data_IF_642696791225
#
_entry.id   IF_642696791225
#
_cell.length_a   1.000
_cell.length_b   1.000
_cell.length_c   1.000
_cell.angle_alpha   90.00
_cell.angle_beta   90.00
_cell.angle_gamma   90.00
#
_symmetry.space_group_name_H-M   'P 1'
#
loop_
_entity.id
_entity.type
_entity.pdbx_description
1 polymer ?
#
# COMPACT_ATOMS: atom_id res chain seq x y z
N UNK A 1 25.84 -7.02 -39.20
CA UNK A 1 25.68 -6.91 -37.73
C UNK A 1 24.26 -6.24 -37.68
N UNK A 2 23.23 -6.88 -37.20
CA UNK A 2 21.90 -6.35 -37.14
C UNK A 2 22.06 -5.35 -36.07
N UNK A 3 21.89 -4.16 -35.71
CA UNK A 3 21.51 -3.50 -34.50
C UNK A 3 20.33 -3.62 -34.15
N UNK A 4 20.29 -4.49 -33.21
CA UNK A 4 18.91 -4.63 -31.92
C UNK A 4 18.96 -3.59 -30.86
N UNK A 5 18.63 -3.14 -31.56
CA UNK A 5 17.81 -1.39 -30.47
C UNK A 5 16.61 -2.23 -30.05
N UNK A 6 16.74 -2.29 -28.72
CA UNK A 6 15.75 -2.71 -27.76
C UNK A 6 14.97 -1.26 -27.77
N UNK A 7 13.86 -1.44 -28.48
CA UNK A 7 13.03 -0.48 -28.72
C UNK A 7 12.04 -0.90 -27.57
N UNK A 8 12.32 -0.06 -26.14
CA UNK A 8 12.06 -0.10 -24.92
C UNK A 8 10.80 0.91 -25.98
N UNK A 9 9.55 0.36 -24.63
CA UNK A 9 8.33 1.07 -24.75
C UNK A 9 7.98 2.04 -23.83
N UNK A 10 7.87 3.11 -24.18
CA UNK A 10 7.68 4.38 -23.41
C UNK A 10 7.12 4.20 -22.18
N UNK A 11 7.35 5.16 -20.92
CA UNK A 11 6.92 4.69 -19.53
C UNK A 11 5.86 6.46 -19.86
N UNK A 12 5.02 6.48 -18.74
CA UNK A 12 4.32 7.26 -18.33
C UNK A 12 4.84 7.17 -16.49
N UNK A 13 5.74 8.57 -16.57
CA UNK A 13 6.09 8.49 -14.82
C UNK A 13 5.00 9.51 -13.95
N UNK A 14 4.80 9.04 -13.10
CA UNK A 14 4.32 10.11 -12.19
C UNK A 14 5.22 10.28 -11.07
N UNK A 15 5.84 11.46 -10.84
CA UNK A 15 6.62 11.62 -9.61
C UNK A 15 5.85 12.26 -8.52
N UNK A 16 5.93 12.17 -7.66
CA UNK A 16 5.56 12.39 -6.14
C UNK A 16 6.25 13.35 -5.46
N UNK A 17 6.54 14.28 -5.78
CA UNK A 17 7.63 14.81 -4.34
C UNK A 17 7.29 14.95 -3.09
N UNK A 18 8.22 15.07 -1.73
CA UNK A 18 8.27 14.99 -0.62
C UNK A 18 8.46 16.57 -0.16
N UNK A 19 7.93 17.03 0.60
CA UNK A 19 7.95 18.26 1.28
C UNK A 19 9.15 18.35 2.14
N UNK A 20 10.62 17.86 1.73
CA UNK A 20 12.28 17.78 2.21
C UNK A 20 13.09 18.16 1.57
N UNK A 21 13.82 18.78 1.88
CA UNK A 21 15.19 19.15 1.00
C UNK A 21 15.97 19.03 -0.06
N UNK A 22 15.91 17.76 0.24
CA UNK A 22 17.01 16.76 -0.86
C UNK A 22 15.99 16.14 -2.02
N UNK A 23 14.66 16.28 -2.02
CA UNK A 23 13.97 15.60 -2.77
C UNK A 23 14.17 15.93 -4.54
N UNK A 24 14.65 17.58 -4.58
CA UNK A 24 14.64 17.48 -5.92
C UNK A 24 16.29 17.23 -6.59
N UNK A 25 17.37 16.94 -5.90
CA UNK A 25 18.60 16.36 -5.99
C UNK A 25 18.01 14.95 -6.36
N UNK A 26 17.12 14.37 -5.63
CA UNK A 26 17.39 12.57 -5.88
C UNK A 26 15.97 12.55 -7.37
N UNK A 27 15.34 13.59 -7.35
CA UNK A 27 14.53 13.84 -8.93
C UNK A 27 15.60 13.81 -10.19
N UNK A 28 16.53 14.53 -9.47
CA UNK A 28 17.24 14.93 -10.93
C UNK A 28 18.71 13.82 -11.06
N UNK A 29 18.81 12.85 -10.12
CA UNK A 29 19.49 12.13 -9.99
C UNK A 29 18.67 10.73 -11.12
N UNK A 30 17.66 10.49 -10.65
CA UNK A 30 16.68 9.42 -11.41
C UNK A 30 16.54 9.90 -12.84
N UNK A 31 15.93 11.42 -13.40
CA UNK A 31 15.76 11.56 -14.69
C UNK A 31 17.24 11.35 -15.18
N UNK A 32 18.25 12.17 -14.47
CA UNK A 32 19.78 11.70 -15.39
C UNK A 32 19.65 10.28 -15.69
N UNK A 33 19.96 9.33 -14.34
CA UNK A 33 19.89 7.78 -14.33
C UNK A 33 18.94 7.06 -15.80
N UNK A 34 17.51 7.68 -15.91
CA UNK A 34 16.54 7.07 -17.10
C UNK A 34 17.37 7.51 -18.52
N UNK A 35 17.64 8.94 -18.47
CA UNK A 35 18.64 9.25 -19.73
C UNK A 35 19.38 8.27 -20.26
N UNK A 36 20.96 8.25 -19.38
CA UNK A 36 21.56 7.77 -19.33
C UNK A 36 21.04 6.10 -20.14
N UNK A 37 19.75 5.31 -19.50
CA UNK A 37 19.79 3.99 -19.60
C UNK A 37 19.37 3.77 -20.93
N UNK A 38 19.08 5.17 -21.60
CA UNK A 38 17.96 5.22 -22.96
C UNK A 38 16.69 4.66 -23.35
N UNK A 39 15.68 4.81 -21.88
CA UNK A 39 14.37 4.92 -21.25
C UNK A 39 13.42 5.88 -21.74
N UNK A 40 12.74 5.58 -22.79
CA UNK A 40 11.76 6.96 -23.36
C UNK A 40 10.09 7.17 -22.04
N UNK A 41 10.23 8.34 -21.98
CA UNK A 41 9.54 8.49 -20.79
C UNK A 41 8.68 10.12 -21.27
N UNK A 42 8.02 10.00 -20.73
CA UNK A 42 6.89 11.08 -20.21
C UNK A 42 7.16 11.26 -18.82
N UNK A 43 7.04 12.28 -18.11
CA UNK A 43 6.42 12.52 -16.81
C UNK A 43 5.65 13.53 -16.64
N UNK A 44 5.40 13.21 -15.33
CA UNK A 44 4.17 14.79 -14.75
C UNK A 44 4.28 14.36 -13.26
N UNK A 45 4.32 15.84 -12.58
CA UNK A 45 4.29 16.00 -10.83
C UNK A 45 3.17 15.93 -10.58
N UNK A 46 3.07 15.19 -9.26
CA UNK A 46 2.13 15.12 -8.61
C UNK A 46 1.83 16.69 -7.65
N UNK A 47 1.15 17.32 -7.34
CA UNK A 47 0.45 18.58 -6.95
C UNK A 47 0.54 18.47 -5.32
N UNK A 48 -0.53 16.89 -5.06
CA UNK A 48 -0.72 16.90 -4.06
C UNK A 48 -1.40 15.55 -3.60
N UNK A 49 -2.32 15.19 -2.33
CA UNK A 49 -3.38 14.08 -2.30
C UNK A 49 -4.47 14.24 -3.53
N UNK A 50 -4.23 12.55 -4.01
CA UNK A 50 -5.51 12.54 -4.80
C UNK A 50 -4.96 13.00 -6.39
N UNK A 51 -4.18 13.95 -6.42
CA UNK A 51 -3.65 14.08 -7.69
C UNK A 51 -2.73 12.94 -8.10
N UNK A 52 -2.54 12.09 -7.86
CA UNK A 52 -1.22 11.05 -8.50
C UNK A 52 -2.66 9.79 -8.80
N UNK A 53 -3.64 9.85 -8.05
CA UNK A 53 -5.33 9.11 -8.93
C UNK A 53 -5.45 10.05 -10.19
N UNK A 54 -5.84 11.22 -10.28
CA UNK A 54 -6.63 11.79 -11.33
C UNK A 54 -5.28 11.77 -12.11
N UNK A 55 -3.74 11.44 -12.47
CA UNK A 55 -2.82 11.49 -13.21
C UNK A 55 -2.79 10.02 -13.48
N UNK A 56 -2.83 9.08 -13.11
CA UNK A 56 -3.08 7.69 -13.04
C UNK A 56 -4.40 6.98 -14.56
N UNK A 57 -5.82 7.95 -14.02
CA UNK A 57 -6.63 7.53 -14.60
C UNK A 57 -6.09 8.12 -16.08
N UNK A 58 -5.67 9.42 -15.78
CA UNK A 58 -5.13 9.79 -17.41
C UNK A 58 -4.30 9.49 -18.29
N UNK A 59 -3.04 9.14 -17.98
CA UNK A 59 -2.54 8.17 -18.21
C UNK A 59 -3.20 6.88 -18.78
N UNK A 60 -4.19 6.16 -17.81
CA UNK A 60 -4.89 4.88 -18.32
C UNK A 60 -5.66 5.61 -19.63
N UNK A 61 -6.44 6.60 -19.41
CA UNK A 61 -7.08 7.13 -20.75
C UNK A 61 -5.93 7.23 -21.98
N UNK A 62 -5.24 7.89 -21.84
CA UNK A 62 -4.06 8.11 -22.71
C UNK A 62 -3.93 6.96 -23.24
N UNK A 63 -3.84 5.58 -23.06
CA UNK A 63 -3.47 4.36 -23.42
C UNK A 63 -1.42 3.84 -23.21
N UNK A 64 -1.33 4.74 -22.25
CA UNK A 64 0.01 4.03 -21.53
C UNK A 64 -0.09 2.61 -20.97
N UNK A 65 0.97 2.01 -21.70
CA UNK A 65 1.01 0.66 -21.63
C UNK A 65 1.47 0.25 -20.12
N UNK A 66 2.99 1.43 -19.51
CA UNK A 66 3.28 1.18 -18.55
C UNK A 66 3.29 2.21 -17.51
N UNK A 67 2.79 2.53 -16.49
CA UNK A 67 2.86 3.62 -15.67
C UNK A 67 3.85 3.39 -14.30
N UNK A 68 5.06 4.37 -14.01
CA UNK A 68 6.14 4.08 -13.18
C UNK A 68 6.00 5.25 -12.27
N UNK A 69 5.32 5.04 -11.25
CA UNK A 69 5.39 5.50 -9.82
C UNK A 69 6.92 5.96 -9.56
N UNK A 70 7.45 7.29 -9.08
CA UNK A 70 8.38 7.78 -8.38
C UNK A 70 7.59 8.42 -6.92
N UNK A 71 7.46 7.25 -6.16
CA UNK A 71 6.67 7.77 -4.72
C UNK A 71 6.80 6.41 -4.05
N UNK A 72 6.04 6.44 -2.61
CA UNK A 72 5.64 5.65 -1.33
C UNK A 72 4.59 5.21 -1.50
N UNK A 73 4.20 4.18 -0.76
CA UNK A 73 3.30 3.44 -0.71
C UNK A 73 1.70 4.20 -0.56
N UNK A 74 1.58 5.13 -0.13
CA UNK A 74 0.36 5.85 -0.52
C UNK A 74 0.23 6.39 -1.49
N UNK A 75 1.37 6.95 -2.09
CA UNK A 75 0.81 7.39 -3.64
C UNK A 75 0.50 6.08 -4.73
N UNK A 76 1.70 4.86 -4.54
CA UNK A 76 0.93 3.74 -5.29
C UNK A 76 -0.42 3.50 -4.99
N UNK A 77 -1.07 3.78 -4.08
CA UNK A 77 -2.10 3.38 -3.81
C UNK A 77 -3.13 4.07 -4.35
N UNK A 78 -2.97 5.75 -4.47
CA UNK A 78 -3.79 6.56 -5.47
C UNK A 78 -3.46 6.57 -7.10
N UNK A 79 -1.95 5.83 -7.71
CA UNK A 79 -1.84 4.75 -8.88
C UNK A 79 -3.19 4.40 -9.41
N UNK A 80 -2.44 3.18 -8.08
CA UNK A 80 -3.98 2.02 -8.40
C UNK A 80 -5.08 2.02 -8.43
N UNK A 81 -5.38 3.12 -7.34
CA UNK A 81 -7.22 3.97 -7.64
C UNK A 81 -7.26 4.27 -8.97
N UNK A 82 -6.76 5.39 -9.33
CA UNK A 82 -6.47 5.80 -10.31
C UNK A 82 -6.74 5.17 -11.70
N UNK A 83 -5.79 3.70 -12.07
CA UNK A 83 -5.51 2.79 -12.86
C UNK A 83 -7.00 1.74 -12.43
N UNK A 84 -7.43 1.81 -11.89
CA UNK A 84 -8.83 0.65 -11.23
C UNK A 84 -10.44 1.34 -11.79
N UNK A 85 -9.96 2.42 -11.36
CA UNK A 85 -11.25 3.27 -11.52
C UNK A 85 -11.73 3.68 -13.29
N UNK A 86 -10.54 3.19 -13.93
CA UNK A 86 -10.62 3.63 -15.01
C UNK A 86 -10.26 2.69 -16.53
N UNK A 87 -11.32 3.22 -17.30
CA UNK A 87 -11.32 2.17 -18.08
C UNK A 87 -10.12 2.58 -19.56
N UNK A 88 -9.29 1.68 -19.68
CA UNK A 88 -7.93 1.68 -20.68
C UNK A 88 -8.66 1.69 -22.48
N UNK A 89 -8.49 1.96 -23.45
CA UNK A 89 -8.62 1.91 -24.83
C UNK A 89 -7.82 0.64 -25.33
N UNK A 90 -6.83 0.21 -24.30
CA UNK A 90 -6.56 -1.00 -24.80
C UNK A 90 -6.93 -2.12 -24.32
N UNK A 91 -8.64 -1.72 -23.00
CA UNK A 91 -8.98 -3.21 -23.15
C UNK A 91 -8.21 -4.00 -21.89
N UNK A 92 -7.54 -3.54 -21.23
CA UNK A 92 -6.55 -3.93 -20.37
C UNK A 92 -5.69 -3.31 -19.29
N UNK A 93 -5.55 -3.16 -17.81
CA UNK A 93 -4.88 -1.82 -16.95
C UNK A 93 -3.29 -1.75 -17.86
N UNK A 94 -2.97 -1.21 -17.79
CA UNK A 94 -1.22 -0.57 -18.12
C UNK A 94 -0.62 -1.50 -17.10
N UNK A 95 0.49 -1.97 -16.75
CA UNK A 95 1.68 -2.53 -16.21
C UNK A 95 2.20 -1.40 -15.41
N UNK A 96 2.69 -1.41 -14.09
CA UNK A 96 2.57 -0.54 -13.08
C UNK A 96 3.80 -0.97 -12.42
N UNK A 97 5.03 -0.32 -12.34
CA UNK A 97 6.19 -0.27 -11.92
C UNK A 97 6.29 1.39 -10.49
N UNK A 98 7.47 0.76 -9.93
CA UNK A 98 7.45 2.03 -8.51
C UNK A 98 9.05 1.94 -8.02
N UNK A 99 9.75 3.12 -8.61
CA UNK A 99 10.66 3.59 -8.10
C UNK A 99 10.90 4.24 -6.69
N UNK A 100 11.19 3.49 -5.47
CA UNK A 100 10.78 3.94 -4.27
C UNK A 100 11.14 5.46 -3.38
N UNK A 101 10.56 6.18 -3.31
CA UNK A 101 10.41 7.58 -3.13
C UNK A 101 9.76 8.07 -1.73
N UNK A 102 9.12 7.04 -1.32
CA UNK A 102 8.26 6.86 0.16
C UNK A 102 9.25 6.82 1.42
N UNK A 103 8.69 6.49 2.91
CA UNK A 103 9.49 6.65 3.48
C UNK A 103 9.40 5.08 4.16
N UNK A 104 8.50 4.45 3.98
CA UNK A 104 8.46 2.52 4.36
C UNK A 104 8.48 1.98 3.25
N UNK A 105 8.11 2.63 1.89
CA UNK A 105 8.13 1.71 0.58
C UNK A 105 7.73 0.21 1.09
N UNK A 106 6.59 0.04 1.34
CA UNK A 106 6.76 -1.75 1.87
C UNK A 106 6.81 -2.45 0.65
N UNK A 107 5.46 -2.36 -0.11
CA UNK A 107 5.24 -2.61 -1.46
C UNK A 107 6.37 -2.84 -1.94
N UNK A 108 7.55 -1.85 -2.39
CA UNK A 108 8.27 -1.87 -2.89
C UNK A 108 9.36 -2.41 -2.83
N UNK A 109 9.90 -2.44 -1.10
CA UNK A 109 10.94 -3.51 -0.50
C UNK A 109 10.28 -5.00 -0.85
N UNK A 110 8.74 -5.50 -0.34
CA UNK A 110 8.83 -6.75 -0.75
C UNK A 110 8.99 -7.58 -2.18
N UNK A 111 9.10 -6.58 -3.28
CA UNK A 111 9.79 -6.79 -4.55
C UNK A 111 11.52 -6.59 -4.84
N UNK A 112 11.77 -6.30 -3.52
CA UNK A 112 13.45 -6.28 -2.99
C UNK A 112 13.85 -5.07 -4.11
N UNK A 113 12.85 -3.62 -4.26
CA UNK A 113 13.59 -2.66 -4.52
C UNK A 113 14.03 -1.65 -3.64
N UNK A 114 15.22 -1.29 -3.78
CA UNK A 114 15.78 -0.30 -2.63
C UNK A 114 15.75 0.95 -2.76
N UNK A 115 15.64 1.54 -2.18
CA UNK A 115 15.09 3.33 -2.38
C UNK A 115 16.45 4.00 -2.47
N UNK A 116 17.62 3.52 -2.02
CA UNK A 116 19.48 4.15 -2.16
C UNK A 116 19.91 3.09 -3.85
N UNK A 117 19.32 2.54 -4.30
CA UNK A 117 19.81 1.55 -5.53
C UNK A 117 18.89 2.04 -6.69
N UNK A 118 18.73 3.82 -7.39
CA UNK A 118 18.11 3.92 -8.33
C UNK A 118 18.82 3.18 -9.86
N UNK A 119 19.36 2.84 -9.95
CA UNK A 119 20.55 2.64 -11.17
C UNK A 119 20.23 1.29 -11.55
N UNK A 120 20.49 0.50 -10.27
CA UNK A 120 20.04 -1.29 -10.43
C UNK A 120 18.44 -1.13 -10.48
N UNK A 121 17.23 -0.92 -9.82
CA UNK A 121 16.26 -0.50 -10.10
C UNK A 121 15.38 -0.32 -11.17
N UNK A 122 15.91 1.32 -12.08
CA UNK A 122 15.52 1.22 -13.57
C UNK A 122 15.57 -0.27 -13.92
N UNK A 123 17.37 -0.62 -14.06
CA UNK A 123 17.75 -1.60 -15.06
C UNK A 123 16.64 -3.30 -14.60
N UNK A 124 15.93 -2.98 -13.43
CA UNK A 124 15.19 -4.06 -13.35
C UNK A 124 13.85 -3.81 -13.95
N UNK A 125 13.56 -2.53 -13.62
CA UNK A 125 12.21 -2.02 -14.52
C UNK A 125 12.00 -2.59 -16.49
N UNK A 126 12.99 -2.00 -16.75
CA UNK A 126 13.70 -2.39 -18.05
C UNK A 126 13.65 -3.67 -18.34
N UNK A 127 14.37 -4.42 -18.01
CA UNK A 127 14.17 -6.34 -17.86
C UNK A 127 12.35 -6.65 -18.61
N UNK A 128 11.60 -5.55 -17.96
CA UNK A 128 10.33 -5.87 -18.20
C UNK A 128 9.73 -7.12 -18.21
N UNK A 129 10.33 -7.32 -16.48
CA UNK A 129 9.61 -9.09 -16.10
C UNK A 129 8.59 -8.38 -14.91
N UNK A 130 7.13 -8.98 -15.78
CA UNK A 130 6.16 -8.98 -15.35
C UNK A 130 5.75 -9.76 -13.91
N UNK A 131 4.81 -9.56 -13.25
CA UNK A 131 3.97 -10.23 -12.26
C UNK A 131 2.50 -9.74 -12.28
N UNK A 132 1.71 -10.88 -12.08
CA UNK A 132 0.37 -10.28 -12.26
C UNK A 132 0.00 -10.59 -10.82
N UNK A 133 -0.46 -9.56 -10.16
CA UNK A 133 -0.27 -9.13 -8.20
C UNK A 133 -2.32 -9.08 -7.94
N UNK A 134 -2.39 -9.41 -6.86
CA UNK A 134 -3.74 -9.28 -6.27
C UNK A 134 -3.86 -7.76 -6.23
N UNK A 135 -4.93 -7.68 -5.99
CA UNK A 135 -5.67 -6.44 -5.73
C UNK A 135 -6.58 -6.44 -4.52
N UNK A 136 -6.42 -5.95 -3.23
CA UNK A 136 -7.70 -5.79 -2.39
C UNK A 136 -8.41 -4.64 -3.02
N UNK A 137 -10.08 -4.94 -2.46
CA UNK A 137 -11.04 -4.13 -2.54
C UNK A 137 -11.86 -4.20 -1.48
N UNK A 138 -12.25 -2.82 -1.07
CA UNK A 138 -13.10 -2.42 -0.26
C UNK A 138 -14.21 -2.17 -0.79
N UNK A 139 -15.08 -2.47 -1.02
CA UNK A 139 -17.01 -1.91 -1.17
C UNK A 139 -17.53 -1.45 -0.18
N UNK A 140 -18.28 -0.35 -0.26
CA UNK A 140 -19.29 0.52 1.18
C UNK A 140 -20.82 0.35 0.40
N UNK A 141 -21.79 0.07 1.19
CA UNK A 141 -22.94 0.08 1.11
C UNK A 141 -23.41 -0.96 0.13
N UNK A 142 -22.58 -2.09 -0.44
CA UNK A 142 -22.53 -3.33 -1.00
C UNK A 142 -23.07 -2.29 -2.58
N UNK A 143 -22.68 -1.09 -3.00
CA UNK A 143 -22.82 -0.57 -4.41
C UNK A 143 -21.26 -0.97 -5.07
N UNK A 144 -21.15 -1.20 -5.97
CA UNK A 144 -20.06 -1.67 -6.91
C UNK A 144 -19.62 -0.35 -7.55
N UNK A 145 -20.24 0.98 -7.68
CA UNK A 145 -19.59 2.16 -7.92
C UNK A 145 -18.81 3.25 -6.59
N UNK A 146 -19.25 2.28 -5.19
CA UNK A 146 -18.11 3.13 -4.12
C UNK A 146 -17.10 2.00 -3.79
N UNK A 147 -16.00 1.80 -4.40
CA UNK A 147 -14.56 0.95 -4.67
C UNK A 147 -13.81 1.76 -3.89
N UNK A 148 -12.71 1.28 -2.98
CA UNK A 148 -11.37 1.07 -3.06
C UNK A 148 -10.83 0.28 -3.06
N UNK A 149 -8.89 0.79 -3.75
CA UNK A 149 -8.46 -0.61 -3.51
C UNK A 149 -7.25 -0.67 -2.75
N UNK A 150 -6.38 -1.88 -2.39
CA UNK A 150 -5.40 -1.52 -1.96
C UNK A 150 -4.51 -2.51 -2.32
N UNK A 151 -2.88 -2.43 -2.18
CA UNK A 151 -1.63 -3.63 -2.69
C UNK A 151 -1.63 -4.06 -1.63
N UNK A 152 -1.08 -3.28 -0.13
CA UNK A 152 -0.33 -3.72 0.76
C UNK A 152 -1.85 -4.20 2.00
N UNK A 153 -2.10 -3.16 2.56
CA UNK A 153 -3.55 -3.43 3.66
C UNK A 153 -4.41 -2.40 4.13
N UNK A 154 -5.13 -2.95 4.20
CA UNK A 154 -6.53 -2.53 4.91
C UNK A 154 -6.62 -2.68 6.72
N UNK A 155 -6.20 -1.42 7.71
CA UNK A 155 -6.47 -1.75 9.06
C UNK A 155 -7.33 -0.84 9.34
N UNK A 156 -8.16 -1.60 10.59
CA UNK A 156 -9.15 -0.78 11.32
C UNK A 156 -8.48 -0.72 12.33
N UNK A 157 -9.01 0.30 13.42
CA UNK A 157 -8.39 0.95 14.68
C UNK A 157 -7.52 1.53 15.04
N UNK A 158 -6.74 1.08 15.83
CA UNK A 158 -5.27 2.21 16.77
C UNK A 158 -4.46 2.30 15.89
N UNK A 159 -4.23 1.36 14.92
CA UNK A 159 -3.26 1.27 13.61
C UNK A 159 -3.17 2.72 12.47
N UNK A 160 -4.82 2.32 12.22
CA UNK A 160 -5.05 3.64 11.59
C UNK A 160 -4.97 4.89 11.80
N UNK A 161 -5.50 4.84 12.88
CA UNK A 161 -4.95 6.46 13.84
C UNK A 161 -3.12 7.04 14.16
N UNK A 162 -2.74 5.51 14.28
CA UNK A 162 -1.34 5.98 13.92
C UNK A 162 -0.59 6.21 12.64
N UNK A 163 -1.40 6.16 12.05
CA UNK A 163 -0.98 5.89 10.41
C UNK A 163 -1.06 7.10 9.88
N UNK A 164 -2.61 7.88 10.28
CA UNK A 164 -2.64 9.19 10.32
C UNK A 164 -1.93 10.19 10.66
N UNK A 165 -1.44 9.60 11.85
CA UNK A 165 -0.87 10.65 12.90
C UNK A 165 0.52 11.07 12.71
N UNK A 166 1.53 10.38 11.87
CA UNK A 166 2.19 9.74 11.32
C UNK A 166 2.52 10.67 9.86
N UNK A 167 1.19 11.01 9.60
CA UNK A 167 1.39 11.85 8.38
C UNK A 167 0.91 13.01 8.34
N UNK A 168 0.31 13.68 9.46
CA UNK A 168 0.16 14.82 9.76
C UNK A 168 1.54 15.60 10.73
N UNK A 169 1.86 14.72 11.47
CA UNK A 169 3.48 15.30 12.38
C UNK A 169 4.47 15.04 11.47
N UNK A 170 4.64 14.55 10.41
CA UNK A 170 6.04 14.12 9.25
C UNK A 170 6.63 15.83 8.87
N UNK A 171 5.66 16.49 8.95
CA UNK A 171 6.49 17.64 8.39
C UNK A 171 7.20 18.47 9.32
N UNK A 172 7.61 17.68 10.47
CA UNK A 172 8.85 18.21 11.33
C UNK A 172 9.83 17.23 11.64
N UNK A 173 10.69 17.33 10.81
CA UNK A 173 11.96 16.63 11.36
C UNK A 173 12.38 15.04 11.71
N UNK A 174 11.31 14.42 11.61
CA UNK A 174 11.37 12.84 12.38
C UNK A 174 12.27 12.00 10.96
N UNK A 175 13.47 10.77 11.22
CA UNK A 175 13.88 10.62 11.03
C UNK A 175 13.45 8.68 11.11
N UNK A 176 13.24 8.26 10.07
CA UNK A 176 13.35 6.18 9.88
C UNK A 176 12.76 5.79 11.07
N UNK A 177 13.83 6.00 11.76
CA UNK A 177 14.23 5.48 13.38
C UNK A 177 13.38 5.74 14.22
N UNK A 178 13.06 7.23 14.03
CA UNK A 178 12.31 7.98 15.52
C UNK A 178 10.79 7.90 15.40
N UNK A 179 10.41 7.72 13.77
CA UNK A 179 8.77 7.87 13.50
C UNK A 179 8.71 6.09 13.96
N UNK A 180 9.59 5.54 13.80
CA UNK A 180 9.07 3.72 14.30
C UNK A 180 8.95 3.55 15.96
N UNK A 181 9.92 4.18 16.68
CA UNK A 181 9.92 4.89 17.79
C UNK A 181 8.43 5.22 18.56
N UNK A 182 8.56 6.67 17.59
CA UNK A 182 7.10 7.10 18.09
C UNK A 182 5.83 6.06 17.71
N UNK A 183 5.59 5.67 16.70
CA UNK A 183 4.41 5.01 16.52
C UNK A 183 4.19 3.40 17.22
N UNK A 184 5.54 3.28 18.28
CA UNK A 184 5.55 1.83 18.62
C UNK A 184 5.25 2.47 20.24
N UNK A 185 5.80 3.94 20.52
CA UNK A 185 4.95 4.24 21.62
C UNK A 185 3.32 4.61 21.56
N UNK A 186 3.18 5.36 20.82
CA UNK A 186 1.81 5.55 20.62
C UNK A 186 1.14 4.01 20.40
N UNK A 187 1.32 2.98 19.89
CA UNK A 187 0.57 1.74 20.46
C UNK A 187 0.56 1.28 21.61
N UNK A 188 1.37 2.12 22.47
CA UNK A 188 1.60 1.04 24.05
C UNK A 188 0.37 2.47 24.66
N UNK A 189 0.97 3.58 24.49
CA UNK A 189 -0.22 4.59 25.49
C UNK A 189 -1.50 4.77 25.13
N UNK A 190 -1.71 4.69 23.44
CA UNK A 190 -3.12 4.98 23.07
C UNK A 190 -4.06 3.62 23.37
N UNK A 191 -4.64 3.02 24.32
CA UNK A 191 -5.21 2.06 24.92
C UNK A 191 -6.64 2.08 24.69
N UNK A 192 -7.06 2.20 23.07
CA UNK A 192 -8.06 2.33 22.31
C UNK A 192 -8.81 0.87 22.24
N UNK A 193 -9.75 1.00 22.58
CA UNK A 193 -10.24 -0.34 22.19
C UNK A 193 -11.49 -0.29 21.84
N UNK A 194 -12.07 -1.21 20.41
CA UNK A 194 -13.63 -0.66 19.25
C UNK A 194 -14.21 -2.50 19.41
N UNK A 195 -15.01 -2.08 19.91
CA UNK A 195 -16.20 -3.29 19.90
C UNK A 195 -16.28 -3.35 18.28
N UNK A 196 -16.09 -4.61 17.74
CA UNK A 196 -15.91 -4.75 16.18
C UNK A 196 -16.77 -6.22 15.89
N UNK A 197 -17.69 -5.91 14.95
CA UNK A 197 -18.54 -7.42 14.93
C UNK A 197 -18.05 -7.46 13.18
N UNK A 198 -17.74 -8.72 12.80
CA UNK A 198 -17.74 -9.14 11.67
C UNK A 198 -17.72 -10.34 11.07
N UNK A 199 -17.57 -10.65 10.17
CA UNK A 199 -17.92 -12.11 9.01
C UNK A 199 -16.60 -12.20 8.50
N UNK A 200 -16.31 -14.04 8.84
CA UNK A 200 -14.95 -14.44 8.21
C UNK A 200 -15.40 -16.12 8.18
N UNK A 201 -15.19 -16.67 6.75
CA UNK A 201 -15.13 -17.93 6.96
C UNK A 201 -16.11 -18.50 7.31
N UNK A 202 -17.80 -17.92 6.76
CA UNK A 202 -19.05 -18.00 7.30
C UNK A 202 -19.18 -17.87 9.08
N UNK A 203 -18.47 -17.51 9.69
CA UNK A 203 -18.41 -17.34 11.30
C UNK A 203 -18.77 -16.01 11.59
N UNK A 204 -19.65 -15.66 12.26
CA UNK A 204 -19.46 -13.84 12.57
C UNK A 204 -18.79 -13.94 14.58
N UNK A 205 -18.26 -12.93 14.13
CA UNK A 205 -17.25 -12.67 15.73
C UNK A 205 -17.77 -11.05 16.05
N UNK A 206 -18.01 -11.25 17.08
CA UNK A 206 -18.43 -10.11 18.00
C UNK A 206 -17.11 -9.97 18.86
N UNK A 207 -16.07 -8.94 18.73
CA UNK A 207 -15.16 -8.47 20.31
C UNK A 207 -14.57 -7.04 20.19
N UNK A 208 -13.93 -6.94 21.45
CA UNK A 208 -13.38 -5.48 21.85
C UNK A 208 -12.21 -6.05 21.08
N UNK A 209 -11.60 -5.47 20.30
CA UNK A 209 -10.28 -5.24 19.90
C UNK A 209 -9.64 -3.86 19.38
N UNK A 210 -8.16 -3.58 19.42
CA UNK A 210 -7.67 -2.53 19.29
C UNK A 210 -7.29 -2.66 17.97
N UNK A 211 -7.09 -3.26 16.92
CA UNK A 211 -6.96 -3.22 15.02
C UNK A 211 -7.52 -4.54 15.01
N UNK A 212 -7.68 -4.48 13.62
CA UNK A 212 -7.85 -5.52 12.46
C UNK A 212 -7.10 -5.29 11.44
N UNK A 213 -5.90 -5.90 10.68
CA UNK A 213 -5.22 -5.62 9.53
C UNK A 213 -5.73 -7.07 8.68
N UNK A 214 -6.27 -6.46 7.66
CA UNK A 214 -6.58 -7.64 6.20
C UNK A 214 -5.39 -7.01 4.96
N UNK A 215 -5.01 -8.01 4.99
CA UNK A 215 -3.32 -7.80 4.39
C UNK A 215 -3.19 -8.39 2.66
N UNK A 216 -3.12 -7.71 1.69
CA UNK A 216 -2.55 -8.94 0.52
C UNK A 216 -1.24 -9.02 0.61
N UNK A 217 -0.42 -8.32 0.96
CA UNK A 217 0.52 -8.21 1.47
C UNK A 217 1.10 -7.97 2.98
N UNK A 218 2.49 -7.40 3.20
CA UNK A 218 2.91 -7.64 4.50
C UNK A 218 2.46 -7.30 5.59
N UNK A 219 1.73 -6.07 4.82
CA UNK A 219 0.69 -5.47 6.00
C UNK A 219 1.43 -4.70 6.74
N UNK A 220 2.99 -3.88 7.31
CA UNK A 220 3.53 -3.31 7.80
C UNK A 220 3.76 -4.24 8.98
N UNK A 221 4.14 -5.42 8.47
CA UNK A 221 4.54 -6.92 9.41
C UNK A 221 3.44 -7.16 10.44
N UNK A 222 2.42 -6.89 10.15
CA UNK A 222 1.43 -7.03 10.57
C UNK A 222 0.21 -8.96 10.13
N UNK A 223 0.72 -8.69 9.04
CA UNK A 223 0.37 -10.05 8.35
C UNK A 223 1.41 -10.38 7.29
N UNK A 224 2.97 -10.81 8.09
CA UNK A 224 3.78 -11.43 7.78
C UNK A 224 4.06 -12.60 6.41
N UNK A 225 3.04 -13.70 6.03
CA UNK A 225 2.61 -14.29 5.27
C UNK A 225 1.88 -14.03 4.53
N UNK A 226 1.02 -12.88 4.29
CA UNK A 226 0.41 -12.55 3.14
C UNK A 226 1.66 -12.59 1.57
N UNK A 227 0.89 -13.01 0.34
CA UNK A 227 1.74 -13.21 -0.57
C UNK A 227 0.06 -12.44 -1.61
N UNK A 228 1.33 -11.08 -2.31
CA UNK A 228 0.37 -10.56 -3.30
C UNK A 228 -0.33 -11.13 -4.37
N UNK A 229 -0.06 -12.11 -4.42
CA UNK A 229 -0.66 -13.30 -6.04
C UNK A 229 -0.73 -15.01 -5.67
N UNK A 230 -1.70 -14.80 -4.53
CA UNK A 230 -2.59 -16.10 -4.15
C UNK A 230 -3.68 -16.13 -4.03
N UNK A 231 -4.31 -15.19 -4.13
CA UNK A 231 -5.98 -14.80 -4.03
C UNK A 231 -6.38 -15.19 -3.41
N UNK A 232 -5.57 -14.38 -1.61
CA UNK A 232 -6.01 -15.08 -0.35
C UNK A 232 -5.29 -13.18 0.21
N UNK A 233 -6.45 -12.51 1.44
CA UNK A 233 -6.24 -12.16 2.29
C UNK A 233 -5.91 -12.94 3.32
N UNK A 234 -5.05 -12.19 4.22
CA UNK A 234 -4.54 -12.54 5.43
C UNK A 234 -4.94 -11.57 6.25
N UNK A 235 -5.56 -11.96 7.42
CA UNK A 235 -6.51 -11.23 8.55
C UNK A 235 -5.60 -11.29 9.43
N UNK A 236 -5.64 -10.40 10.75
CA UNK A 236 -5.26 -10.42 11.79
C UNK A 236 -5.77 -9.26 12.57
N UNK A 237 -6.21 -9.90 14.19
CA UNK A 237 -6.96 -9.66 14.85
C UNK A 237 -6.08 -9.36 16.29
N UNK A 238 -6.09 -8.40 17.02
CA UNK A 238 -5.75 -8.17 17.97
C UNK A 238 -6.44 -7.42 18.88
N UNK A 239 -6.84 -8.28 19.88
CA UNK A 239 -7.39 -8.20 21.51
C UNK A 239 -6.28 -7.27 22.20
N UNK A 240 -7.06 -6.64 23.16
CA UNK A 240 -6.72 -6.06 23.86
C UNK A 240 -5.66 -6.61 25.17
N UNK A 241 -4.41 -5.85 25.48
CA UNK A 241 -3.49 -6.91 26.31
C UNK A 241 -2.81 -6.12 27.40
N UNK A 242 -2.63 -6.32 28.54
CA UNK A 242 -1.71 -5.71 29.79
C UNK A 242 -0.72 -5.03 28.70
N UNK A 243 -0.47 -4.04 29.64
CA UNK A 243 1.12 -3.28 29.15
C UNK A 243 2.30 -4.32 28.70
N UNK A 244 2.61 -5.14 30.10
CA UNK A 244 4.13 -5.92 29.39
C UNK A 244 3.67 -6.91 28.29
N UNK A 245 2.75 -7.21 28.49
CA UNK A 245 2.11 -8.06 26.98
C UNK A 245 2.53 -7.42 25.40
N UNK A 246 1.69 -5.99 25.89
CA UNK A 246 2.23 -5.23 24.68
C UNK A 246 3.09 -5.05 23.80
N UNK A 247 4.09 -4.53 24.81
CA UNK A 247 5.51 -4.57 24.73
C UNK A 247 6.20 -5.98 24.02
N UNK A 248 6.15 -7.29 24.38
CA UNK A 248 5.92 -8.60 23.96
C UNK A 248 5.14 -8.38 22.40
N UNK A 249 4.73 -8.38 22.37
CA UNK A 249 3.81 -8.05 21.02
C UNK A 249 4.57 -6.99 19.82
N UNK A 250 4.94 -6.03 20.23
CA UNK A 250 5.92 -4.64 19.50
C UNK A 250 7.36 -5.93 19.65
N UNK A 251 7.98 -6.30 19.95
CA UNK A 251 8.83 -7.06 19.53
C UNK A 251 9.23 -8.10 19.02
N UNK A 252 7.87 -9.05 18.73
CA UNK A 252 7.46 -9.92 17.68
C UNK A 252 6.95 -9.38 16.58
N UNK A 253 6.27 -8.07 16.43
CA UNK A 253 6.13 -7.51 15.47
C UNK A 253 7.72 -7.13 14.45
N UNK A 254 8.35 -6.59 15.20
CA UNK A 254 10.22 -5.97 14.76
C UNK A 254 11.06 -7.10 14.26
N UNK A 255 9.85 -8.66 14.72
CA UNK A 255 11.21 -9.80 14.46
C UNK A 255 10.36 -10.56 13.20
N UNK A 256 9.38 -10.26 12.92
CA UNK A 256 8.58 -10.71 11.97
C UNK A 256 7.78 -12.60 12.75
N UNK A 257 7.61 -12.54 13.93
CA UNK A 257 6.93 -13.10 14.54
C UNK A 257 5.29 -12.53 14.88
N UNK A 258 4.59 -11.95 14.61
CA UNK A 258 3.75 -11.24 15.13
C UNK A 258 2.43 -12.56 15.18
N UNK A 259 2.52 -13.48 14.38
CA UNK A 259 1.66 -14.32 14.44
C UNK A 259 1.67 -15.13 15.83
N UNK A 260 2.77 -15.33 16.59
CA UNK A 260 3.14 -16.05 17.20
C UNK A 260 2.69 -15.20 19.14
N UNK A 261 2.21 -14.16 18.82
CA UNK A 261 1.30 -13.33 19.54
C UNK A 261 0.16 -13.69 20.05
N UNK A 262 -0.07 -14.10 21.73
CA UNK A 262 -0.93 -14.41 22.14
C UNK A 262 -2.20 -14.11 21.81
N UNK A 263 -2.10 -12.37 22.10
CA UNK A 263 -3.69 -12.05 21.58
C UNK A 263 -3.91 -11.56 19.89
N UNK A 264 -3.05 -11.88 19.43
CA UNK A 264 -3.14 -12.01 18.07
C UNK A 264 -4.22 -13.35 17.74
N UNK A 265 -5.38 -13.22 16.50
CA UNK A 265 -6.12 -14.19 15.93
C UNK A 265 -5.64 -13.80 14.53
N UNK A 266 -5.95 -15.08 13.66
CA UNK A 266 -5.34 -14.64 12.38
C UNK A 266 -6.41 -16.05 11.65
N UNK A 267 -6.51 -15.07 9.86
CA UNK A 267 -7.32 -16.06 9.78
C UNK A 267 -6.94 -15.80 7.87
N UNK A 268 -7.03 -16.75 7.37
CA UNK A 268 -6.41 -16.88 5.66
C UNK A 268 -8.10 -16.89 4.85
N UNK A 269 -8.67 -15.74 3.97
CA UNK A 269 -9.73 -15.90 3.34
C UNK A 269 -9.59 -15.18 2.62
N UNK A 270 -11.11 -15.20 0.83
CA UNK A 270 -10.90 -14.46 -0.03
C UNK A 270 -11.55 -13.06 0.36
N UNK A 271 -12.24 -13.09 1.48
CA UNK A 271 -13.13 -11.87 1.99
C UNK A 271 -13.77 -11.70 3.19
N UNK A 272 -13.70 -10.77 3.90
CA UNK A 272 -14.23 -10.73 5.35
C UNK A 272 -15.24 -9.60 4.99
N UNK A 273 -16.68 -9.77 6.12
CA UNK A 273 -17.40 -8.64 5.61
C UNK A 273 -17.46 -7.75 7.59
N UNK A 274 -17.54 -6.89 7.34
CA UNK A 274 -17.48 -5.48 8.56
C UNK A 274 -18.98 -5.17 8.42
N UNK A 275 -19.00 -5.54 9.65
CA UNK A 275 -20.83 -5.36 9.93
C UNK A 275 -20.74 -4.10 11.14
N UNK A 276 -19.69 -3.85 11.70
CA UNK A 276 -19.66 -2.57 12.96
C UNK A 276 -18.42 -2.49 13.53
N UNK A 277 -17.84 -1.18 13.47
CA UNK A 277 -16.91 -0.90 13.99
C UNK A 277 -16.83 0.39 14.85
N UNK A 278 -18.17 0.45 15.08
CA UNK A 278 -18.15 1.79 16.72
C UNK A 278 -16.99 2.95 16.34
N UNK A 279 -17.01 3.58 15.03
CA UNK A 279 -16.52 4.65 15.12
C UNK A 279 -14.85 4.43 14.92
N UNK A 280 -14.57 2.91 14.20
CA UNK A 280 -13.12 2.84 14.33
C UNK A 280 -12.48 3.32 13.05
N UNK A 281 -11.52 3.97 12.74
CA UNK A 281 -10.92 4.71 11.97
C UNK A 281 -10.19 3.69 11.20
N UNK A 282 -10.05 3.84 9.72
CA UNK A 282 -9.86 2.80 8.36
C UNK A 282 -8.94 3.71 7.55
N UNK A 283 -7.45 3.17 7.46
CA UNK A 283 -6.33 3.35 6.44
C UNK A 283 -6.44 2.09 5.43
N UNK A 284 -6.21 2.59 4.06
CA UNK A 284 -5.75 1.72 2.99
C UNK A 284 -4.22 2.11 2.62
N UNK A 285 -3.17 1.31 2.68
CA UNK A 285 -1.93 1.53 2.37
C UNK A 285 -1.52 2.82 2.92
N UNK A 286 -1.55 3.37 4.00
CA UNK A 286 -1.34 4.15 4.83
C UNK A 286 -2.45 5.64 4.55
N UNK A 287 -3.57 5.50 4.01
CA UNK A 287 -4.24 6.50 3.78
C UNK A 287 -5.25 6.41 4.62
N UNK A 288 -5.71 7.34 5.42
CA UNK A 288 -6.95 7.56 5.94
C UNK A 288 -7.87 7.18 4.71
N UNK A 289 -9.17 6.56 5.12
CA UNK A 289 -10.42 6.23 4.90
C UNK A 289 -11.32 6.80 5.33
N UNK A 290 -12.48 7.73 4.77
CA UNK A 290 -13.82 8.09 5.85
C UNK A 290 -14.61 7.17 5.17
N UNK A 291 -14.87 6.53 6.33
CA UNK A 291 -16.44 5.82 5.72
C UNK A 291 -17.49 6.09 6.55
N UNK A 292 -18.50 6.47 6.05
CA UNK A 292 -19.76 6.36 6.60
C UNK A 292 -21.09 5.60 6.34
N UNK A 293 -20.20 4.55 6.17
CA UNK A 293 -20.92 3.02 5.55
C UNK A 293 -20.99 2.23 6.98
N UNK A 294 -22.26 1.84 7.56
CA UNK A 294 -22.06 0.71 8.55
C UNK A 294 -21.86 -0.67 8.71
N UNK A 295 -21.77 -0.95 6.45
CA UNK A 295 -21.22 -2.62 6.53
C UNK A 295 -20.41 -2.06 5.22
N UNK A 296 -19.18 -2.49 5.38
CA UNK A 296 -18.26 -2.25 4.27
C UNK A 296 -17.74 -4.40 4.34
N UNK A 297 -17.73 -4.15 2.79
CA UNK A 297 -17.03 -5.61 2.14
C UNK A 297 -15.62 -5.42 1.54
N UNK A 298 -14.78 -6.21 2.11
CA UNK A 298 -13.10 -6.47 1.72
C UNK A 298 -13.24 -7.90 1.08
N UNK A 299 -12.85 -7.92 -0.51
CA UNK A 299 -12.61 -8.98 -1.32
C UNK A 299 -11.26 -8.77 -1.73
N UNK A 300 -10.93 -9.91 -2.44
CA UNK A 300 -9.77 -9.93 -2.96
C UNK A 300 -10.30 -10.19 -4.75
N UNK A 301 -9.49 -9.12 -5.38
CA UNK A 301 -9.65 -9.53 -6.97
C UNK A 301 -7.60 -9.84 -7.36
N UNK A 302 -8.30 -11.49 -8.01
CA UNK A 302 -6.85 -11.99 -7.96
C UNK A 302 -6.21 -12.27 -9.52
N UNK A 303 -5.16 -11.61 -9.26
CA UNK A 303 -4.37 -11.47 -10.79
C UNK A 303 -4.82 -9.97 -11.24
N UNK A 304 -4.96 -9.02 -10.94
CA UNK A 304 -6.32 -8.04 -11.42
C UNK A 304 -4.84 -7.12 -12.37
N UNK A 305 -3.81 -6.71 -11.44
CA UNK A 305 -2.83 -5.79 -12.30
C UNK A 305 -1.47 -6.24 -12.51
N UNK A 306 -1.20 -6.22 -13.61
CA UNK A 306 0.42 -6.52 -14.25
C UNK A 306 1.70 -5.45 -13.35
N UNK A 307 2.59 -5.96 -12.52
CA UNK A 307 3.93 -5.55 -11.55
C UNK A 307 5.35 -5.83 -12.06
N UNK A 308 5.57 -4.61 -12.68
CA UNK A 308 7.26 -5.11 -13.25
C UNK A 308 7.98 -5.43 -11.35
N UNK A 309 8.75 -6.39 -11.74
CA UNK A 309 9.24 -7.00 -10.45
C UNK A 309 11.22 -6.80 -10.85
#
# INVERSE_FOLDING_TARGET
>A
MADNAHFFSKWGIIYCPKPALHTERRWKKILHTLQEAGQPFDFVQSEGEGSAERLAGMMTQNGYKTIILVGGDAALNEVINGVMRTTSPLGKHPTIGVIPNGFANDFAHYWNFDIDDIKGTIARLQRNNKRKIDVGVLTEGGTPNNRSYFLNCLNIGVVANIIHLKRTTRNYWMSRLTSNLFSSMMLIFKRKKFRMKFKVNFETHEKELTTICIGSAHGYGQTPSAVPYNGMLDITSVAQAPFTKTLNGLWLLFTNRFLSYNSVRFWRTKGIEILETNNAPIALDGRIHTSEATHIRIDILPEEIEFLV
#
